data_IF_667673970923
#
_entry.id   IF_667673970923
#
_cell.length_a   1.000
_cell.length_b   1.000
_cell.length_c   1.000
_cell.angle_alpha   90.00
_cell.angle_beta   90.00
_cell.angle_gamma   90.00
#
_symmetry.space_group_name_H-M   'P 1'
#
loop_
_entity.id
_entity.type
_entity.pdbx_description
1 polymer ?
#
# COMPACT_ATOMS: atom_id res chain seq x y z
N UNK A 1 -10.29 6.59 24.70
CA UNK A 1 -11.41 6.21 24.02
C UNK A 1 -12.95 6.58 24.89
N UNK A 2 -12.88 5.94 26.12
CA UNK A 2 -13.74 6.71 27.59
C UNK A 2 -14.19 8.00 27.82
N UNK A 3 -13.04 9.04 26.96
CA UNK A 3 -13.08 10.31 27.23
C UNK A 3 -13.65 10.88 26.46
N UNK A 4 -13.67 10.05 25.12
CA UNK A 4 -13.98 10.31 23.60
C UNK A 4 -16.01 9.71 23.91
N UNK A 5 -15.68 8.92 24.13
CA UNK A 5 -17.26 8.29 24.41
C UNK A 5 -18.17 9.25 25.45
N UNK A 6 -17.96 9.94 26.61
CA UNK A 6 -18.57 10.50 27.34
C UNK A 6 -18.17 12.42 26.23
N UNK A 7 -18.19 12.62 25.72
CA UNK A 7 -17.53 13.94 24.69
C UNK A 7 -19.05 14.41 24.26
N UNK A 8 -19.88 15.46 24.95
CA UNK A 8 -21.21 15.97 24.58
C UNK A 8 -21.26 16.93 23.56
N UNK A 9 -19.73 17.44 23.09
CA UNK A 9 -19.84 18.28 22.38
C UNK A 9 -19.62 17.16 20.43
N UNK A 10 -19.42 18.25 19.31
CA UNK A 10 -19.48 17.52 18.22
C UNK A 10 -17.74 17.18 18.03
N UNK A 11 -17.75 16.42 17.66
CA UNK A 11 -16.26 15.43 17.53
C UNK A 11 -15.86 15.15 15.46
N UNK A 12 -14.93 15.65 14.83
CA UNK A 12 -14.43 15.12 13.49
C UNK A 12 -13.19 15.05 13.57
N UNK A 13 -13.01 13.13 13.26
CA UNK A 13 -11.59 12.89 13.13
C UNK A 13 -10.86 12.17 12.26
N UNK A 14 -10.00 12.09 11.61
CA UNK A 14 -9.27 11.03 10.51
C UNK A 14 -8.46 10.46 11.34
N UNK A 15 -9.05 8.91 11.18
CA UNK A 15 -8.58 7.96 11.65
C UNK A 15 -7.74 6.76 10.53
N UNK A 16 -7.01 5.84 11.30
CA UNK A 16 -6.81 4.81 10.39
C UNK A 16 -7.33 3.65 11.39
N UNK A 17 -7.23 3.51 12.69
CA UNK A 17 -7.97 2.55 13.79
C UNK A 17 -9.10 2.20 13.71
N UNK A 18 -9.64 1.09 13.05
CA UNK A 18 -10.44 0.75 13.08
C UNK A 18 -11.52 0.18 14.45
N UNK A 19 -10.87 -0.25 15.47
CA UNK A 19 -11.43 -0.55 16.66
C UNK A 19 -11.88 1.40 17.44
N UNK A 20 -10.60 2.11 17.55
CA UNK A 20 -11.23 3.28 17.62
C UNK A 20 -12.28 3.94 17.19
N UNK A 21 -12.52 3.98 15.41
CA UNK A 21 -13.77 4.13 14.98
C UNK A 21 -15.13 3.24 15.07
N UNK A 22 -15.17 2.26 15.34
CA UNK A 22 -15.90 1.58 15.82
C UNK A 22 -16.76 1.66 17.44
N UNK A 23 -15.66 1.93 18.30
CA UNK A 23 -16.13 2.29 19.66
C UNK A 23 -16.14 3.04 19.78
N UNK A 24 -15.95 4.95 19.00
CA UNK A 24 -16.30 6.24 19.19
C UNK A 24 -17.29 6.59 18.49
N UNK A 25 -17.77 6.35 16.76
CA UNK A 25 -17.62 6.88 15.90
C UNK A 25 -19.14 6.35 16.14
N UNK A 26 -20.34 7.41 15.51
CA UNK A 26 -21.92 7.05 14.92
C UNK A 26 -22.30 7.42 13.62
N UNK A 27 -21.50 8.21 13.17
CA UNK A 27 -21.22 8.61 11.99
C UNK A 27 -20.04 8.71 11.07
N UNK A 28 -20.19 7.57 9.97
CA UNK A 28 -18.76 7.76 8.99
C UNK A 28 -19.22 8.04 7.57
N UNK A 29 -17.94 9.16 7.63
CA UNK A 29 -18.23 10.01 6.02
C UNK A 29 -17.01 9.38 5.10
N UNK A 30 -17.16 8.68 3.99
CA UNK A 30 -16.30 7.75 3.27
C UNK A 30 -15.87 9.12 1.93
N UNK A 31 -14.83 9.76 1.77
CA UNK A 31 -14.34 10.11 0.27
C UNK A 31 -13.83 9.17 -0.66
N UNK A 32 -14.98 8.70 -1.86
CA UNK A 32 -14.22 7.73 -2.79
C UNK A 32 -14.45 8.72 -4.09
N UNK A 33 -13.45 8.20 -5.00
CA UNK A 33 -13.57 8.74 -6.02
C UNK A 33 -14.27 9.84 -6.95
N UNK A 34 -13.73 11.11 -5.87
CA UNK A 34 -14.23 12.78 -6.07
C UNK A 34 -15.85 12.34 -5.33
N UNK A 35 -16.39 11.69 -4.28
CA UNK A 35 -17.90 11.50 -3.91
C UNK A 35 -17.70 11.23 -2.89
N UNK A 36 -18.95 11.81 -2.23
CA UNK A 36 -19.03 11.72 -0.38
C UNK A 36 -19.85 10.99 0.00
N UNK A 37 -19.82 9.86 0.80
CA UNK A 37 -20.75 9.08 1.70
C UNK A 37 -21.11 9.18 3.00
N UNK A 38 -22.23 9.21 3.26
CA UNK A 38 -22.38 9.60 4.77
C UNK A 38 -23.01 8.13 5.28
N UNK A 39 -22.48 7.10 5.74
CA UNK A 39 -22.85 6.58 6.86
C UNK A 39 -23.07 6.61 8.28
N UNK A 40 -24.62 6.55 8.59
CA UNK A 40 -25.04 6.39 10.11
C UNK A 40 -25.13 5.46 10.51
N UNK A 41 -23.62 4.59 10.92
CA UNK A 41 -23.36 3.43 11.75
C UNK A 41 -21.88 3.60 12.54
N UNK A 42 -21.45 2.78 13.35
CA UNK A 42 -20.36 2.50 13.50
C UNK A 42 -19.00 1.92 12.50
N UNK A 43 -17.91 1.61 12.75
CA UNK A 43 -17.27 0.51 11.76
C UNK A 43 -17.38 -0.42 10.84
N UNK A 44 -18.39 -1.14 12.16
CA UNK A 44 -18.66 -2.44 11.50
C UNK A 44 -20.16 -2.58 10.38
N UNK A 45 -20.73 -1.36 10.53
CA UNK A 45 -22.33 -1.37 9.86
C UNK A 45 -22.16 -0.62 8.75
N UNK A 46 -20.76 0.21 8.99
CA UNK A 46 -20.12 1.06 7.45
C UNK A 46 -19.84 -0.14 6.66
N UNK A 47 -19.40 -0.76 7.07
CA UNK A 47 -18.65 -1.98 6.13
C UNK A 47 -19.49 -2.88 5.23
N UNK A 48 -20.80 -3.14 6.33
CA UNK A 48 -21.89 -3.92 5.52
C UNK A 48 -22.69 -3.02 4.24
N UNK A 49 -22.80 -1.62 4.80
CA UNK A 49 -23.44 -0.62 4.09
C UNK A 49 -22.82 -0.40 2.67
N UNK A 50 -21.27 -0.21 2.94
CA UNK A 50 -20.15 0.00 1.93
C UNK A 50 -20.50 -1.48 0.90
N UNK A 51 -20.72 -2.66 1.37
CA UNK A 51 -20.52 -3.92 0.42
C UNK A 51 -21.81 -3.56 -0.57
N UNK A 52 -23.12 -3.45 0.30
CA UNK A 52 -24.56 -3.36 -0.76
C UNK A 52 -24.26 -2.17 -1.67
N UNK A 53 -23.67 -0.80 -1.20
CA UNK A 53 -23.76 -0.01 -2.07
C UNK A 53 -23.01 -0.23 -3.01
N UNK A 54 -21.98 -1.23 -2.85
CA UNK A 54 -20.78 -1.84 -4.12
C UNK A 54 -21.80 -2.63 -5.16
N UNK A 55 -22.26 -3.62 -4.39
CA UNK A 55 -23.15 -5.00 -5.34
C UNK A 55 -24.54 -3.92 -5.86
N UNK A 56 -25.07 -2.92 -5.27
CA UNK A 56 -25.95 -2.65 -6.03
C UNK A 56 -25.45 -1.78 -7.11
N UNK A 57 -24.19 -0.77 -7.48
CA UNK A 57 -23.64 -0.37 -8.44
C UNK A 57 -22.71 -1.27 -9.22
N UNK A 58 -22.21 -2.48 -8.84
CA UNK A 58 -21.92 -3.47 -9.79
C UNK A 58 -23.20 -4.23 -10.61
N UNK A 59 -24.01 -4.70 -9.70
CA UNK A 59 -25.57 -5.06 -10.64
C UNK A 59 -25.86 -3.83 -11.80
N UNK A 60 -26.04 -2.19 -11.47
CA UNK A 60 -26.49 -1.57 -12.58
C UNK A 60 -25.83 -1.64 -13.21
N UNK A 61 -24.34 -1.40 -12.97
CA UNK A 61 -23.25 -1.39 -14.32
C UNK A 61 -24.00 -2.70 -15.47
N UNK A 62 -23.63 -3.79 -14.20
CA UNK A 62 -23.80 -4.91 -15.46
C UNK A 62 -25.54 -4.90 -16.44
N UNK A 63 -26.48 -4.29 -15.70
CA UNK A 63 -27.61 -4.08 -16.60
C UNK A 63 -27.36 -2.78 -17.45
N UNK A 64 -27.19 -2.06 -17.38
CA UNK A 64 -26.04 -0.77 -17.82
C UNK A 64 -26.14 -1.83 -19.70
N UNK A 65 -24.80 -2.51 -19.59
CA UNK A 65 -23.71 -2.68 -20.47
C UNK A 65 -24.68 -4.06 -20.88
N UNK A 66 -25.28 -4.66 -20.47
CA UNK A 66 -26.42 -5.63 -21.22
C UNK A 66 -27.30 -4.43 -22.14
N UNK A 67 -27.79 -3.87 -22.03
CA UNK A 67 -28.72 -2.64 -22.50
C UNK A 67 -27.98 -2.24 -24.11
N UNK A 68 -26.85 -1.65 -23.22
CA UNK A 68 -25.85 -1.39 -24.34
C UNK A 68 -25.46 -1.75 -25.50
N UNK A 69 -25.11 -3.50 -24.90
CA UNK A 69 -25.09 -4.60 -26.16
C UNK A 69 -26.04 -4.83 -26.78
N UNK A 70 -27.60 -4.94 -26.76
CA UNK A 70 -28.52 -5.24 -27.38
C UNK A 70 -28.78 -3.54 -28.36
N UNK A 71 -28.91 -2.57 -27.34
CA UNK A 71 -28.56 -1.58 -28.53
C UNK A 71 -27.63 -1.03 -29.41
N UNK A 72 -26.58 -1.98 -29.26
CA UNK A 72 -25.36 -1.70 -30.32
C UNK A 72 -25.63 -2.65 -31.43
N UNK A 73 -25.87 -3.58 -31.05
CA UNK A 73 -26.64 -4.98 -32.08
C UNK A 73 -27.66 -4.22 -33.26
N UNK A 74 -28.92 -3.52 -32.47
CA UNK A 74 -29.99 -2.81 -32.98
C UNK A 74 -29.19 -1.81 -34.23
N UNK A 75 -28.32 -0.79 -33.98
CA UNK A 75 -27.97 0.32 -34.41
C UNK A 75 -26.97 -0.62 -35.60
N UNK A 76 -26.60 -1.36 -35.46
CA UNK A 76 -25.44 -2.37 -36.39
C UNK A 76 -26.07 -2.72 -37.52
N UNK A 77 -27.11 -3.41 -37.08
CA UNK A 77 -28.42 -4.09 -37.65
C UNK A 77 -28.82 -2.67 -39.02
N UNK A 78 -28.33 -1.84 -38.96
CA UNK A 78 -28.70 -0.66 -39.66
C UNK A 78 -29.90 0.16 -39.97
N UNK A 79 -30.13 0.20 -38.73
CA UNK A 79 -31.52 1.17 -38.10
C UNK A 79 -31.82 2.31 -38.86
N UNK A 80 -32.42 2.98 -39.91
CA UNK A 80 -32.42 4.09 -40.55
C UNK A 80 -33.32 4.94 -39.96
N UNK A 81 -32.54 5.63 -39.43
CA UNK A 81 -32.89 7.26 -38.43
C UNK A 81 -33.68 7.80 -39.17
N UNK A 82 -34.92 7.57 -39.69
CA UNK A 82 -36.12 8.13 -40.41
C UNK A 82 -37.66 8.64 -39.15
N UNK A 83 -37.28 8.08 -38.31
CA UNK A 83 -38.59 8.35 -37.51
C UNK A 83 -37.90 8.99 -36.04
N UNK A 84 -38.89 9.74 -35.93
CA UNK A 84 -38.55 10.46 -34.65
C UNK A 84 -38.46 9.58 -33.20
N UNK A 85 -39.08 8.49 -33.38
CA UNK A 85 -38.25 7.02 -32.05
C UNK A 85 -37.41 6.59 -32.20
N UNK A 86 -36.71 6.67 -33.74
CA UNK A 86 -35.85 5.67 -33.86
C UNK A 86 -34.18 7.09 -33.45
N UNK A 87 -34.55 8.09 -33.33
CA UNK A 87 -33.69 9.37 -33.02
C UNK A 87 -33.42 9.28 -31.62
N UNK A 88 -34.89 8.92 -30.87
CA UNK A 88 -34.71 8.95 -29.58
C UNK A 88 -34.02 7.80 -28.85
N UNK A 89 -34.36 6.51 -29.33
CA UNK A 89 -33.55 4.96 -29.00
C UNK A 89 -32.23 5.50 -29.19
N UNK A 90 -31.10 6.04 -30.57
CA UNK A 90 -29.65 6.48 -30.20
C UNK A 90 -29.42 7.43 -29.44
N UNK A 91 -30.34 8.57 -29.37
CA UNK A 91 -29.78 9.36 -28.26
C UNK A 91 -29.89 8.70 -27.10
N UNK A 92 -30.59 7.63 -26.56
CA UNK A 92 -31.07 7.20 -25.07
C UNK A 92 -29.61 6.36 -25.03
N UNK A 93 -29.40 5.81 -26.10
CA UNK A 93 -27.62 4.76 -26.39
C UNK A 93 -26.78 6.11 -26.00
N UNK A 94 -26.72 6.97 -26.68
CA UNK A 94 -25.35 8.01 -26.13
C UNK A 94 -25.32 8.07 -25.20
N UNK A 95 -26.41 8.65 -24.57
CA UNK A 95 -26.97 9.26 -23.14
C UNK A 95 -25.77 7.95 -22.17
N UNK A 96 -26.34 6.58 -22.34
CA UNK A 96 -26.23 5.56 -21.63
C UNK A 96 -24.60 5.38 -22.16
N UNK A 97 -24.07 5.44 -23.25
CA UNK A 97 -22.48 5.26 -23.54
C UNK A 97 -21.73 6.15 -22.73
N UNK A 98 -22.33 7.39 -22.76
CA UNK A 98 -21.48 8.77 -22.39
C UNK A 98 -21.42 8.62 -20.75
N UNK A 99 -21.86 8.07 -20.16
CA UNK A 99 -22.09 8.11 -19.11
C UNK A 99 -21.07 7.90 -18.27
N UNK A 100 -19.84 7.84 -17.45
CA UNK A 100 -18.96 7.57 -16.62
C UNK A 100 -19.16 6.11 -16.34
N UNK A 101 -17.92 5.17 -16.47
CA UNK A 101 -18.12 4.18 -15.67
C UNK A 101 -17.65 4.11 -14.50
N UNK A 102 -18.36 3.86 -13.49
CA UNK A 102 -17.48 3.47 -12.47
C UNK A 102 -16.41 2.87 -12.14
N UNK A 103 -15.22 3.32 -11.92
CA UNK A 103 -13.78 3.65 -12.05
C UNK A 103 -13.51 1.73 -11.19
N UNK A 104 -13.42 1.27 -11.84
CA UNK A 104 -12.91 -0.11 -11.06
C UNK A 104 -11.74 -0.33 -9.84
N UNK A 105 -12.02 -0.16 -8.43
CA UNK A 105 -11.17 -0.66 -7.67
C UNK A 105 -9.72 -1.58 -8.41
N UNK A 106 -8.76 -1.37 -8.78
CA UNK A 106 -7.50 -1.43 -9.34
C UNK A 106 -7.11 -2.29 -7.82
N UNK A 107 -6.75 -3.87 -8.37
CA UNK A 107 -6.24 -4.36 -7.05
C UNK A 107 -4.90 -4.05 -7.17
N UNK A 108 -3.82 -4.25 -5.99
CA UNK A 108 -2.57 -4.55 -6.31
C UNK A 108 -2.61 -5.60 -6.15
N UNK A 109 -1.43 -5.81 -7.36
CA UNK A 109 -0.82 -7.88 -7.71
C UNK A 109 0.55 -7.45 -6.84
N UNK A 110 0.38 -8.37 -5.78
CA UNK A 110 1.71 -8.54 -5.02
C UNK A 110 2.13 -10.17 -6.08
N UNK A 111 3.33 -10.26 -6.45
CA UNK A 111 3.89 -11.36 -6.71
C UNK A 111 5.22 -11.34 -6.66
N UNK A 112 6.29 -11.98 -5.76
CA UNK A 112 7.59 -11.79 -5.37
C UNK A 112 7.84 -13.19 -5.39
N UNK A 113 9.02 -13.28 -5.76
CA UNK A 113 9.81 -14.92 -5.97
C UNK A 113 10.43 -14.36 -4.61
N UNK A 114 10.32 -15.29 -3.62
CA UNK A 114 11.76 -15.20 -2.70
C UNK A 114 13.03 -16.09 -2.84
N UNK A 115 13.75 -15.74 -3.33
CA UNK A 115 15.15 -16.31 -3.56
C UNK A 115 15.46 -17.56 -2.27
N UNK A 116 16.09 -18.94 -2.72
CA UNK A 116 15.70 -19.69 -1.78
C UNK A 116 16.64 -19.57 -0.78
N UNK A 117 15.94 -19.71 0.50
CA UNK A 117 16.73 -19.45 1.89
C UNK A 117 17.55 -20.35 2.31
N UNK A 118 19.12 -20.74 2.88
CA UNK A 118 20.02 -21.37 2.99
C UNK A 118 19.37 -21.82 4.55
N UNK A 119 20.41 -22.78 4.92
CA UNK A 119 19.84 -23.50 6.61
C UNK A 119 20.56 -22.32 7.62
N UNK A 120 21.36 -21.61 7.38
CA UNK A 120 22.01 -20.28 8.36
C UNK A 120 20.82 -18.84 7.93
N UNK A 121 20.08 -18.54 9.34
CA UNK A 121 18.94 -17.40 8.54
C UNK A 121 20.07 -16.18 9.28
N UNK A 122 19.10 -15.59 9.82
CA UNK A 122 19.29 -14.31 11.26
C UNK A 122 19.23 -14.76 12.15
N UNK A 123 20.58 -14.45 13.04
CA UNK A 123 20.81 -15.23 14.54
C UNK A 123 21.38 -13.76 15.10
N UNK A 124 20.76 -13.62 16.43
CA UNK A 124 21.38 -12.86 17.25
C UNK A 124 21.64 -13.05 18.82
N UNK A 125 22.97 -12.53 18.65
CA UNK A 125 23.38 -13.45 20.14
C UNK A 125 23.86 -12.40 21.29
N UNK A 126 23.44 -12.26 21.91
CA UNK A 126 23.49 -11.68 23.53
C UNK A 126 23.49 -9.49 22.76
N UNK A 127 22.74 -9.44 21.98
CA UNK A 127 22.60 -8.08 21.31
C UNK A 127 22.11 -7.20 22.64
N UNK A 128 22.97 -6.20 23.21
CA UNK A 128 22.86 -4.92 23.57
C UNK A 128 23.11 -3.63 22.94
N UNK A 129 21.57 -2.70 23.51
CA UNK A 129 21.39 -0.80 22.81
C UNK A 129 21.21 -0.13 23.94
N UNK A 130 21.94 0.94 23.92
CA UNK A 130 21.44 1.86 25.02
C UNK A 130 21.90 3.40 24.46
N UNK A 131 20.96 4.21 24.98
CA UNK A 131 21.05 5.71 24.36
C UNK A 131 21.36 6.28 25.72
N UNK A 132 22.50 6.88 25.75
CA UNK A 132 23.05 7.71 27.47
C UNK A 132 22.73 6.82 28.45
N UNK A 133 22.28 7.13 29.52
CA UNK A 133 21.77 5.86 31.05
C UNK A 133 20.49 5.04 30.62
N UNK A 134 19.65 5.44 29.30
CA UNK A 134 18.32 4.43 28.87
C UNK A 134 19.11 3.32 27.96
N UNK A 135 19.20 2.26 28.77
CA UNK A 135 19.03 0.36 28.35
C UNK A 135 17.55 0.77 27.13
N UNK A 136 17.85 0.13 25.79
CA UNK A 136 16.44 0.01 25.01
C UNK A 136 16.47 -1.86 24.85
N UNK A 137 17.91 -2.04 25.04
CA UNK A 137 17.81 -3.78 24.95
C UNK A 137 18.83 -3.97 25.46
N UNK A 138 18.74 -5.69 26.06
CA UNK A 138 19.57 -5.97 27.32
C UNK A 138 19.56 -7.79 26.79
N UNK A 139 20.89 -8.44 26.24
CA UNK A 139 20.67 -9.58 26.38
C UNK A 139 19.82 -9.97 25.58
N UNK A 140 19.92 -9.52 24.45
CA UNK A 140 18.28 -10.11 23.83
C UNK A 140 19.29 -10.94 22.58
N UNK A 141 18.74 -12.43 22.45
CA UNK A 141 19.46 -13.39 21.93
C UNK A 141 18.74 -14.02 20.80
N UNK A 142 18.05 -14.27 19.53
CA UNK A 142 17.09 -14.80 18.92
C UNK A 142 17.80 -15.39 17.37
N UNK A 143 16.76 -16.60 17.51
CA UNK A 143 17.34 -17.15 15.84
C UNK A 143 15.80 -17.13 15.02
N UNK A 144 15.95 -17.05 14.10
CA UNK A 144 14.72 -16.27 12.84
C UNK A 144 15.23 -17.66 12.47
N UNK A 145 13.90 -18.77 11.93
CA UNK A 145 13.84 -19.83 11.11
C UNK A 145 13.38 -19.34 9.51
N UNK A 146 13.39 -20.41 8.75
CA UNK A 146 12.70 -19.95 7.17
C UNK A 146 11.34 -20.09 7.68
N UNK A 147 10.36 -18.95 7.25
CA UNK A 147 8.89 -19.40 7.23
C UNK A 147 8.31 -18.61 8.19
N UNK A 148 8.89 -18.06 9.30
CA UNK A 148 8.54 -17.11 10.82
C UNK A 148 8.18 -15.93 10.29
N UNK A 149 7.01 -15.76 10.93
CA UNK A 149 6.48 -14.40 10.61
C UNK A 149 6.25 -13.92 12.60
N UNK A 150 7.42 -13.28 12.67
CA UNK A 150 7.17 -12.85 14.30
C UNK A 150 7.27 -11.14 14.28
N UNK A 151 5.74 -10.35 15.36
CA UNK A 151 5.39 -9.59 15.60
C UNK A 151 6.34 -9.09 16.86
N UNK A 152 6.91 -8.05 17.01
CA UNK A 152 7.47 -7.37 18.17
C UNK A 152 6.60 -6.43 18.67
N UNK A 153 6.11 -6.55 20.06
CA UNK A 153 4.66 -5.89 20.70
C UNK A 153 5.84 -5.21 21.54
N UNK A 154 5.02 -4.17 21.93
CA UNK A 154 5.80 -3.29 23.76
C UNK A 154 5.28 -1.72 22.74
N UNK A 155 5.15 -0.95 24.35
CA UNK A 155 4.93 0.30 24.50
C UNK A 155 5.80 0.52 23.39
N UNK A 156 5.79 2.58 22.90
CA UNK A 156 6.48 3.19 22.35
C UNK A 156 7.75 3.86 22.96
N UNK A 157 8.85 3.91 22.53
CA UNK A 157 9.91 3.91 22.85
C UNK A 157 10.55 2.85 23.42
N UNK A 158 10.03 1.37 23.74
CA UNK A 158 10.77 0.29 24.13
C UNK A 158 11.98 -0.16 23.04
N UNK A 159 12.24 0.63 22.29
CA UNK A 159 13.54 -0.14 21.37
C UNK A 159 13.06 -1.07 20.07
N UNK A 160 11.55 -1.01 19.68
CA UNK A 160 11.36 -2.01 18.45
C UNK A 160 11.81 -1.10 17.08
N UNK A 161 11.73 -0.34 16.67
CA UNK A 161 12.77 0.42 15.67
C UNK A 161 13.67 -0.10 15.92
N UNK A 162 14.53 0.24 17.32
CA UNK A 162 16.08 0.22 17.62
C UNK A 162 16.16 -1.12 16.32
N UNK A 163 15.69 -2.35 17.37
CA UNK A 163 16.02 -3.25 16.53
C UNK A 163 15.99 -4.26 15.79
N UNK A 164 15.30 -3.67 14.78
CA UNK A 164 14.79 -3.75 13.45
C UNK A 164 16.17 -2.65 12.50
N UNK A 165 16.00 -1.44 13.18
CA UNK A 165 17.53 -1.15 12.33
C UNK A 165 18.68 -1.89 12.98
N UNK A 166 19.02 -2.14 13.74
CA UNK A 166 20.04 -2.89 14.08
C UNK A 166 20.23 -4.73 13.28
N UNK A 167 19.35 -5.27 13.38
CA UNK A 167 18.78 -6.45 12.13
C UNK A 167 18.78 -5.62 10.90
N UNK A 168 18.67 -4.89 10.56
CA UNK A 168 18.84 -4.62 9.31
C UNK A 168 20.48 -3.51 8.73
N UNK A 169 21.09 -3.74 10.34
CA UNK A 169 22.55 -3.54 9.63
C UNK A 169 22.73 -1.71 9.49
N UNK A 170 21.78 -0.82 9.63
CA UNK A 170 21.78 0.28 9.57
C UNK A 170 22.72 1.25 11.32
N UNK A 171 22.12 0.97 11.83
CA UNK A 171 22.48 1.05 13.61
C UNK A 171 23.92 0.13 13.90
N UNK A 172 24.69 0.05 14.32
CA UNK A 172 25.40 -0.80 14.75
C UNK A 172 24.87 -0.97 16.51
N UNK A 173 25.21 -2.76 17.25
CA UNK A 173 24.96 -2.95 18.05
C UNK A 173 26.04 -1.97 19.28
N UNK A 174 26.00 -2.44 20.63
CA UNK A 174 26.51 -1.56 21.48
C UNK A 174 27.57 -3.07 22.19
N UNK A 175 26.49 -4.17 21.95
CA UNK A 175 27.73 -5.34 22.26
C UNK A 175 26.56 -6.43 21.73
N UNK A 176 27.58 -7.84 21.55
CA UNK A 176 26.84 -8.70 21.03
C UNK A 176 26.98 -8.81 19.24
N UNK A 177 26.26 -10.00 18.68
CA UNK A 177 26.54 -10.22 17.53
C UNK A 177 25.45 -10.10 16.61
N UNK A 178 25.56 -9.42 14.72
CA UNK A 178 24.00 -10.01 14.51
C UNK A 178 24.44 -11.24 13.15
N UNK A 179 24.11 -11.90 13.24
CA UNK A 179 24.86 -13.36 12.35
C UNK A 179 24.04 -13.74 11.06
N UNK A 180 24.11 -12.90 9.66
CA UNK A 180 23.61 -12.88 8.29
C UNK A 180 23.72 -14.35 7.58
N UNK A 181 22.70 -15.35 7.00
CA UNK A 181 23.24 -15.84 6.38
C UNK A 181 23.82 -15.60 5.32
N UNK A 182 25.10 -16.14 4.42
CA UNK A 182 25.19 -15.62 2.94
C UNK A 182 23.69 -15.73 2.07
N UNK A 183 22.97 -16.67 2.10
CA UNK A 183 21.87 -16.76 1.38
C UNK A 183 20.66 -15.49 1.08
N UNK A 184 20.69 -14.92 2.79
CA UNK A 184 19.86 -14.10 3.17
C UNK A 184 20.18 -12.45 2.68
N UNK A 185 18.83 -11.78 1.38
CA UNK A 185 18.48 -10.97 1.02
C UNK A 185 17.42 -10.09 2.00
N UNK A 186 17.88 -9.43 2.69
CA UNK A 186 17.30 -8.52 3.34
C UNK A 186 16.34 -7.33 2.83
N UNK A 187 15.02 -7.55 2.95
CA UNK A 187 14.75 -6.03 2.51
C UNK A 187 14.18 -5.36 3.89
N UNK A 188 14.63 -3.89 3.72
CA UNK A 188 13.78 -3.02 5.30
C UNK A 188 12.85 -1.97 4.39
N UNK A 189 11.89 -1.73 5.11
CA UNK A 189 10.44 -1.42 4.47
C UNK A 189 10.69 -0.14 6.05
N UNK A 190 10.87 1.27 5.65
CA UNK A 190 11.01 2.42 6.43
C UNK A 190 9.44 2.47 6.70
N UNK A 191 8.96 2.47 7.57
CA UNK A 191 7.48 3.14 7.81
C UNK A 191 7.74 4.45 7.97
N UNK A 192 8.22 5.56 8.21
CA UNK A 192 8.42 6.92 8.14
C UNK A 192 9.48 7.01 6.64
N UNK A 193 9.29 8.04 5.47
CA UNK A 193 9.63 8.39 4.36
C UNK A 193 10.96 9.98 4.53
N UNK A 194 11.38 10.07 4.79
CA UNK A 194 12.25 11.17 5.08
C UNK A 194 12.46 11.83 3.75
N UNK A 195 12.16 13.27 3.77
CA UNK A 195 12.18 14.32 2.34
C UNK A 195 14.03 14.86 2.81
N UNK A 196 14.40 15.05 3.92
CA UNK A 196 15.62 15.37 3.75
C UNK A 196 16.48 14.30 4.11
N UNK A 197 17.66 14.57 3.49
CA UNK A 197 19.13 13.62 4.17
C UNK A 197 19.23 13.53 5.83
N UNK A 198 19.50 12.03 6.32
CA UNK A 198 20.02 12.49 7.33
C UNK A 198 21.23 12.60 7.85
N UNK A 199 21.81 13.64 8.35
CA UNK A 199 23.63 14.07 8.23
C UNK A 199 24.11 13.24 9.34
N UNK A 200 23.59 12.64 9.66
CA UNK A 200 24.58 11.71 10.66
C UNK A 200 25.30 10.59 9.70
N UNK A 201 26.56 10.62 9.56
CA UNK A 201 27.57 9.58 8.82
C UNK A 201 27.52 8.50 9.04
N UNK A 202 26.59 7.62 10.52
CA UNK A 202 26.91 6.43 10.99
C UNK A 202 25.55 5.61 10.98
N UNK A 203 24.56 6.50 10.02
CA UNK A 203 22.90 6.30 9.66
C UNK A 203 22.75 5.74 8.20
N UNK A 204 22.83 4.67 7.82
CA UNK A 204 22.13 4.44 6.20
C UNK A 204 20.92 5.11 6.15
N UNK A 205 20.74 5.97 5.24
CA UNK A 205 19.31 6.60 5.12
C UNK A 205 18.22 6.05 3.76
N UNK A 206 17.94 4.96 4.63
CA UNK A 206 17.05 3.97 3.51
C UNK A 206 15.73 4.51 3.39
N UNK A 207 15.39 5.50 4.22
CA UNK A 207 13.89 6.35 3.88
C UNK A 207 14.15 7.52 3.47
N UNK A 208 15.49 7.69 2.53
CA UNK A 208 15.37 9.07 1.63
C UNK A 208 14.82 8.69 0.64
N UNK A 209 14.03 9.81 0.01
CA UNK A 209 13.47 9.37 -1.56
C UNK A 209 13.63 11.06 -1.90
N UNK A 210 14.79 11.33 -2.87
CA UNK A 210 15.13 12.40 -3.44
C UNK A 210 13.51 12.96 -4.14
N UNK A 211 12.90 13.78 -3.81
CA UNK A 211 11.75 14.38 -4.35
C UNK A 211 12.18 14.89 -5.94
N UNK A 212 12.96 14.99 -6.23
CA UNK A 212 13.46 15.84 -7.72
C UNK A 212 13.58 14.26 -8.92
N UNK A 213 13.69 12.96 -8.06
CA UNK A 213 14.01 12.00 -9.14
C UNK A 213 12.43 11.62 -9.51
N UNK A 214 12.40 11.27 -10.65
CA UNK A 214 10.97 10.73 -11.42
C UNK A 214 11.28 8.98 -10.43
N UNK A 215 9.74 8.28 -10.77
CA UNK A 215 9.38 7.21 -9.86
C UNK A 215 9.87 6.22 -10.41
N UNK A 216 10.26 6.01 -12.15
CA UNK A 216 10.47 5.12 -12.50
C UNK A 216 11.75 4.85 -12.48
N UNK A 217 12.60 6.27 -12.77
CA UNK A 217 14.34 6.28 -12.33
C UNK A 217 14.43 5.71 -10.64
N UNK A 218 13.70 5.94 -10.02
CA UNK A 218 14.29 5.65 -8.32
C UNK A 218 13.81 3.97 -8.22
N UNK A 219 12.81 3.02 -9.40
CA UNK A 219 13.13 2.00 -8.97
C UNK A 219 14.10 1.27 -10.25
N UNK A 220 14.31 2.07 -11.27
CA UNK A 220 15.30 1.00 -12.22
C UNK A 220 16.92 1.27 -11.38
N UNK A 221 17.29 2.24 -10.36
CA UNK A 221 18.17 2.30 -9.85
C UNK A 221 18.52 1.05 -8.91
N UNK A 222 17.44 0.42 -8.39
CA UNK A 222 17.82 -0.60 -7.73
C UNK A 222 17.42 -2.00 -8.58
N UNK A 223 16.72 -1.87 -9.80
CA UNK A 223 16.82 -3.14 -10.24
C UNK A 223 15.58 -2.75 -11.57
N UNK A 224 16.65 -2.87 -12.59
CA UNK A 224 16.13 -2.62 -14.11
C UNK A 224 14.88 -3.74 -14.40
N UNK A 225 15.45 -4.83 -14.21
CA UNK A 225 14.67 -6.16 -14.15
C UNK A 225 14.52 -6.59 -13.14
N UNK A 226 13.17 -7.42 -12.69
CA UNK A 226 12.65 -7.90 -11.88
C UNK A 226 12.29 -8.94 -11.65
N UNK A 227 12.89 -10.36 -11.46
CA UNK A 227 12.19 -11.58 -11.53
C UNK A 227 11.11 -11.81 -10.68
N UNK A 228 9.88 -12.25 -11.01
CA UNK A 228 8.34 -12.70 -10.35
C UNK A 228 8.02 -13.50 -10.67
N UNK A 229 7.12 -14.68 -10.22
CA UNK A 229 6.11 -15.91 -10.68
C UNK A 229 6.08 -16.28 -11.84
N UNK A 230 5.63 -15.07 -12.90
CA UNK A 230 5.23 -15.23 -13.81
C UNK A 230 6.60 -14.76 -14.92
N UNK A 231 8.36 -14.43 -14.46
CA UNK A 231 8.64 -14.40 -15.54
C UNK A 231 9.48 -13.56 -15.05
N UNK A 232 10.54 -12.26 -15.65
CA UNK A 232 11.32 -11.23 -15.98
C UNK A 232 10.50 -10.27 -16.25
N UNK A 233 10.15 -9.21 -15.54
CA UNK A 233 9.23 -8.25 -16.09
C UNK A 233 10.27 -6.89 -15.67
N UNK A 234 10.19 -5.87 -16.96
CA UNK A 234 10.69 -4.65 -16.49
C UNK A 234 9.97 -4.05 -15.22
N UNK A 235 10.96 -2.67 -14.93
CA UNK A 235 10.29 -1.71 -13.42
C UNK A 235 8.79 -1.28 -13.95
N UNK A 236 8.79 -0.87 -15.52
CA UNK A 236 8.08 -0.20 -16.11
C UNK A 236 6.44 -0.94 -15.51
N UNK A 237 6.81 -2.27 -15.91
CA UNK A 237 5.43 -2.99 -15.79
C UNK A 237 5.30 -3.47 -13.94
N UNK A 238 6.39 -3.59 -13.57
CA UNK A 238 6.20 -3.68 -11.46
C UNK A 238 5.45 -2.30 -11.21
N UNK A 239 5.88 -1.29 -11.92
CA UNK A 239 4.90 0.18 -11.14
C UNK A 239 3.57 -0.02 -11.47
N UNK A 240 3.00 -0.55 -13.18
CA UNK A 240 1.72 -0.61 -13.24
C UNK A 240 0.83 -1.78 -12.61
N UNK A 241 1.70 -2.68 -11.73
CA UNK A 241 0.96 -3.62 -10.72
C UNK A 241 0.73 -2.90 -9.59
N UNK A 242 1.92 -1.83 -9.41
CA UNK A 242 1.68 -1.04 -8.16
C UNK A 242 0.93 0.17 -8.37
N UNK A 243 -0.07 -0.09 -9.55
CA UNK A 243 -0.71 1.43 -9.25
C UNK A 243 -0.05 2.77 -10.06
N UNK A 244 0.91 2.71 -10.33
CA UNK A 244 1.38 3.63 -10.95
C UNK A 244 1.30 3.65 -12.20
N UNK A 245 0.39 4.04 -13.15
CA UNK A 245 -0.06 4.36 -14.12
C UNK A 245 1.31 5.19 -15.06
N UNK A 246 1.32 4.85 -16.49
CA UNK A 246 2.52 5.50 -17.32
C UNK A 246 3.26 7.17 -16.92
N UNK A 247 1.94 7.50 -16.93
CA UNK A 247 1.59 8.93 -16.77
C UNK A 247 2.76 9.66 -15.51
N UNK A 248 2.28 8.85 -14.27
CA UNK A 248 2.70 9.27 -13.09
C UNK A 248 4.60 8.45 -12.93
N UNK A 249 4.54 7.70 -13.48
CA UNK A 249 6.02 6.69 -13.84
C UNK A 249 7.20 7.68 -14.44
N UNK A 250 6.85 8.83 -14.96
CA UNK A 250 7.55 10.10 -15.18
C UNK A 250 7.58 10.62 -14.45
N UNK A 251 6.78 11.15 -13.67
CA UNK A 251 6.22 12.53 -12.63
C UNK A 251 7.74 12.38 -11.35
N UNK A 252 8.09 13.45 -10.93
CA UNK A 252 8.62 13.61 -9.61
C UNK A 252 8.10 12.80 -8.80
N UNK A 253 8.96 12.30 -7.51
CA UNK A 253 8.50 11.83 -6.45
C UNK A 253 7.94 12.80 -5.55
N UNK A 254 8.31 13.76 -5.49
CA UNK A 254 8.16 14.91 -4.75
C UNK A 254 6.40 15.68 -5.04
N UNK A 255 5.70 15.31 -6.30
CA UNK A 255 4.47 15.08 -6.81
C UNK A 255 3.36 13.98 -6.24
N UNK A 256 4.09 12.77 -5.67
CA UNK A 256 2.86 11.37 -5.24
C UNK A 256 2.79 12.32 -3.72
N UNK A 257 1.46 11.96 -3.27
CA UNK A 257 1.03 12.01 -1.87
C UNK A 257 1.75 10.44 -1.29
N UNK A 258 1.63 10.88 0.06
CA UNK A 258 2.08 10.18 1.37
C UNK A 258 2.04 8.70 0.79
N UNK A 259 0.40 8.50 0.39
CA UNK A 259 0.46 6.97 0.49
C UNK A 259 0.98 6.00 -1.20
N UNK A 260 0.95 7.13 -1.93
CA UNK A 260 2.06 6.92 -3.18
C UNK A 260 3.19 6.39 -2.57
N UNK A 261 4.01 7.61 -1.81
CA UNK A 261 5.41 7.01 -1.69
C UNK A 261 5.58 6.05 -0.77
N UNK A 262 4.95 5.99 0.40
CA UNK A 262 4.84 4.54 0.56
C UNK A 262 5.05 3.16 0.09
N UNK A 263 3.67 3.22 -1.16
CA UNK A 263 3.76 2.17 -1.75
C UNK A 263 5.26 2.76 -2.82
N UNK A 264 5.84 3.31 -3.16
CA UNK A 264 7.02 3.23 -4.11
C UNK A 264 7.96 2.76 -3.23
N UNK A 265 8.25 2.91 -1.60
CA UNK A 265 8.88 2.88 -1.16
C UNK A 265 8.90 1.04 -1.10
N UNK A 266 7.90 0.17 -0.67
CA UNK A 266 7.27 -1.11 -0.33
C UNK A 266 7.67 -1.53 -2.03
N UNK A 267 7.20 -1.09 -2.91
CA UNK A 267 7.79 -1.55 -4.37
C UNK A 267 9.58 -1.65 -4.18
N UNK A 268 10.15 -0.81 -4.26
CA UNK A 268 11.36 -0.86 -4.16
C UNK A 268 12.32 -1.95 -3.39
N UNK A 269 11.27 -2.26 -1.97
CA UNK A 269 12.04 -3.39 -0.95
C UNK A 269 11.70 -4.76 -1.92
N UNK A 270 10.56 -4.71 -2.77
CA UNK A 270 9.89 -6.10 -3.10
C UNK A 270 10.99 -6.52 -4.25
N UNK A 271 11.36 -5.33 -5.08
CA UNK A 271 12.12 -5.22 -6.48
C UNK A 271 13.70 -6.17 -5.73
N UNK A 272 13.82 -5.74 -5.19
CA UNK A 272 15.04 -6.77 -4.49
C UNK A 272 14.95 -8.15 -4.29
N UNK A 273 13.78 -9.13 -4.48
CA UNK A 273 13.11 -9.85 -4.17
C UNK A 273 13.96 -10.80 -3.06
N UNK A 274 13.34 -9.79 -2.06
CA UNK A 274 14.14 -10.24 -0.71
C UNK A 274 13.27 -11.55 -0.04
N UNK A 275 14.40 -12.42 0.53
CA UNK A 275 14.12 -13.50 1.12
C UNK A 275 13.55 -13.29 2.94
N UNK A 276 14.10 -12.37 3.83
CA UNK A 276 13.85 -11.73 4.29
C UNK A 276 13.04 -10.47 4.42
N UNK A 277 12.52 -9.84 5.59
CA UNK A 277 11.71 -8.70 5.00
C UNK A 277 11.14 -8.13 6.54
N UNK A 278 11.87 -7.23 6.87
CA UNK A 278 11.41 -6.17 8.15
C UNK A 278 10.05 -4.72 7.49
N UNK A 279 9.24 -4.96 8.37
CA UNK A 279 8.22 -4.32 7.82
C UNK A 279 7.99 -2.95 9.54
#
# INVERSE_FOLDING_TARGET
EDYLKKWRGALIMVTHDRYFLDSVCNRIVEIDKGKIYSYQANYSGYLELKTQRQEMETASERKRQSILRVELEWIQRGARARSTKQKARIQRYEELRDRENPAQDSQMELSSISTRMGKTTVELENICKAYGDRKLIEDFSYIFLKGDRVGFIGPNGCGKSTLMKIIAGIIPQDSGQVIIGQTVKMGYYAQEIASEKNEDENEIDLSYMNPDQRVIDYVKDTAEYIQTVDGVISATVLLERFLFPPEKQYSPIGKLSGGEKKRLNLLRVLATSPNFILL
#
